data_IF_719888328414
#
_entry.id   IF_719888328414
#
_cell.length_a   1.000
_cell.length_b   1.000
_cell.length_c   1.000
_cell.angle_alpha   90.00
_cell.angle_beta   90.00
_cell.angle_gamma   90.00
#
_symmetry.space_group_name_H-M   'P 1'
#
loop_
_entity.id
_entity.type
_entity.pdbx_description
1 polymer ?
#
# COMPACT_ATOMS: atom_id res chain seq x y z
N UNK A 1 14.71 35.60 -15.28
CA UNK A 1 13.70 34.53 -16.13
C UNK A 1 13.59 32.61 -15.05
N UNK A 2 13.17 32.68 -14.66
CA UNK A 2 13.00 30.65 -13.58
C UNK A 2 12.22 30.26 -14.60
N UNK A 3 12.87 29.68 -15.26
CA UNK A 3 11.85 28.14 -15.83
C UNK A 3 11.82 27.28 -14.81
N UNK A 4 10.53 27.00 -14.55
CA UNK A 4 10.17 25.80 -13.57
C UNK A 4 9.84 24.88 -14.70
N UNK A 5 11.11 23.89 -14.14
CA UNK A 5 11.09 22.70 -14.87
C UNK A 5 10.60 21.36 -14.07
N UNK A 6 9.27 21.68 -13.68
CA UNK A 6 8.17 20.81 -13.70
C UNK A 6 7.00 20.77 -14.27
N UNK A 7 6.77 19.98 -15.50
CA UNK A 7 5.61 19.84 -16.28
C UNK A 7 5.12 19.12 -15.87
N UNK A 8 3.28 18.72 -15.49
CA UNK A 8 2.73 17.76 -15.21
C UNK A 8 2.73 16.59 -16.13
N UNK A 9 3.22 16.31 -17.18
CA UNK A 9 3.99 15.24 -18.09
C UNK A 9 5.13 14.46 -17.21
N UNK A 10 5.88 14.74 -16.35
CA UNK A 10 6.77 14.24 -16.17
C UNK A 10 6.30 13.31 -14.40
N UNK A 11 4.97 13.71 -14.04
CA UNK A 11 4.48 13.35 -12.71
C UNK A 11 4.47 12.18 -13.11
N UNK A 12 3.34 11.99 -14.23
CA UNK A 12 3.01 10.52 -14.83
C UNK A 12 3.99 9.57 -15.44
N UNK A 13 4.85 10.17 -16.01
CA UNK A 13 6.16 9.35 -16.60
C UNK A 13 6.84 9.04 -15.23
N UNK A 14 7.08 9.53 -13.99
CA UNK A 14 7.54 9.33 -12.80
C UNK A 14 6.89 7.70 -12.41
N UNK A 15 5.50 7.93 -11.99
CA UNK A 15 4.78 7.04 -11.41
C UNK A 15 4.83 5.69 -12.34
N UNK A 16 4.80 5.59 -13.53
CA UNK A 16 4.71 4.71 -14.67
C UNK A 16 6.06 3.78 -14.70
N UNK A 17 7.03 4.57 -14.55
CA UNK A 17 8.65 4.48 -13.93
C UNK A 17 8.67 3.38 -12.84
N UNK A 18 7.86 4.15 -11.66
CA UNK A 18 8.29 3.52 -10.19
C UNK A 18 6.93 2.40 -10.75
N UNK A 19 6.54 1.98 -11.20
CA UNK A 19 5.24 1.25 -11.61
C UNK A 19 6.06 -0.58 -12.18
N UNK A 20 7.15 -0.17 -13.21
CA UNK A 20 7.44 -0.87 -13.76
C UNK A 20 8.68 -1.74 -12.90
N UNK A 21 9.39 -1.22 -11.82
CA UNK A 21 10.30 -1.49 -11.17
C UNK A 21 9.73 -2.17 -9.75
N UNK A 22 8.76 -2.49 -9.55
CA UNK A 22 8.09 -2.66 -8.34
C UNK A 22 8.26 -4.66 -8.27
N UNK A 23 8.91 -5.02 -7.19
CA UNK A 23 8.56 -6.30 -6.70
C UNK A 23 7.34 -6.98 -7.47
N UNK A 24 7.24 -7.80 -7.82
CA UNK A 24 5.72 -8.61 -7.58
C UNK A 24 5.41 -9.89 -6.66
N UNK A 25 6.20 -10.31 -6.16
CA UNK A 25 6.30 -11.79 -5.35
C UNK A 25 7.20 -11.01 -4.00
N UNK A 26 6.92 -11.85 -3.18
CA UNK A 26 7.90 -11.76 -2.06
C UNK A 26 9.38 -12.43 -1.92
N UNK A 27 9.75 -12.74 -3.06
CA UNK A 27 10.75 -13.49 -3.32
C UNK A 27 11.72 -12.22 -3.84
N UNK A 28 11.09 -11.46 -4.80
CA UNK A 28 11.47 -10.35 -5.33
C UNK A 28 11.74 -9.20 -4.62
N UNK A 29 11.27 -8.89 -3.10
CA UNK A 29 11.24 -8.03 -2.19
C UNK A 29 12.47 -7.77 -1.39
N UNK A 30 12.65 -7.25 -1.41
CA UNK A 30 14.31 -6.89 -0.82
C UNK A 30 14.18 -6.08 0.14
N UNK A 31 15.20 -6.47 1.55
CA UNK A 31 15.21 -5.68 2.48
C UNK A 31 13.53 -6.48 3.09
N UNK A 32 13.68 -5.62 4.32
CA UNK A 32 12.25 -5.71 5.88
C UNK A 32 12.01 -6.73 6.21
N UNK A 33 13.09 -8.14 6.09
CA UNK A 33 13.28 -9.07 6.29
C UNK A 33 12.06 -9.94 7.12
N UNK A 34 11.81 -8.90 8.27
CA UNK A 34 10.99 -9.30 9.46
C UNK A 34 9.31 -9.28 9.01
N UNK A 35 9.04 -8.34 8.22
CA UNK A 35 7.74 -8.00 7.89
C UNK A 35 7.39 -9.17 6.60
N UNK A 36 8.73 -9.26 5.69
CA UNK A 36 8.39 -10.31 4.67
C UNK A 36 7.69 -11.79 5.29
N UNK A 37 8.74 -11.88 6.22
CA UNK A 37 8.75 -13.38 6.89
C UNK A 37 7.30 -13.35 7.55
N UNK A 38 7.22 -12.78 8.33
CA UNK A 38 5.71 -12.66 8.98
C UNK A 38 4.41 -12.79 7.54
N UNK A 39 4.78 -12.16 7.39
CA UNK A 39 3.54 -12.06 5.69
C UNK A 39 3.98 -13.42 5.26
N UNK A 40 4.78 -13.94 5.13
CA UNK A 40 4.99 -14.70 4.05
C UNK A 40 4.15 -16.19 5.09
N UNK A 41 4.22 -16.23 6.33
CA UNK A 41 3.57 -17.32 7.13
C UNK A 41 2.10 -16.64 7.00
N UNK A 42 1.65 -15.85 7.29
CA UNK A 42 -0.12 -15.49 7.11
C UNK A 42 -0.76 -15.57 6.16
N UNK A 43 0.02 -15.18 4.93
CA UNK A 43 -0.30 -15.24 3.25
C UNK A 43 -0.96 -16.94 3.59
N UNK A 44 0.37 -17.53 3.48
CA UNK A 44 0.66 -19.22 3.57
C UNK A 44 -0.71 -19.47 3.83
N UNK A 45 -1.13 -19.34 5.79
CA UNK A 45 -2.09 -19.88 6.58
C UNK A 45 -3.53 -19.21 5.70
N UNK A 46 -3.64 -18.38 5.46
CA UNK A 46 -5.26 -17.69 4.64
C UNK A 46 -5.21 -18.09 3.64
N UNK A 47 -4.11 -19.11 2.48
CA UNK A 47 -4.46 -19.49 1.35
C UNK A 47 -5.08 -20.68 1.41
N UNK A 48 -4.31 -21.71 2.23
CA UNK A 48 -4.10 -22.67 2.81
C UNK A 48 -5.78 -23.40 3.94
N UNK A 49 -6.43 -22.18 4.17
CA UNK A 49 -7.84 -22.56 4.85
C UNK A 49 -8.98 -21.69 3.87
N UNK A 50 -8.61 -21.06 3.02
CA UNK A 50 -9.16 -20.45 1.44
C UNK A 50 -9.85 -19.29 2.16
N UNK A 51 -9.26 -18.64 2.95
CA UNK A 51 -9.89 -17.61 3.70
C UNK A 51 -9.76 -16.41 3.39
N UNK A 52 -9.86 -15.15 3.39
CA UNK A 52 -9.48 -13.66 3.38
C UNK A 52 -8.61 -13.82 4.48
N UNK A 53 -7.52 -12.97 4.30
CA UNK A 53 -6.31 -12.23 4.99
C UNK A 53 -6.86 -11.26 6.29
N UNK A 54 -5.78 -11.48 7.44
CA UNK A 54 -6.07 -10.63 8.43
C UNK A 54 -5.84 -9.07 7.48
N UNK A 55 -6.79 -8.40 8.02
CA UNK A 55 -6.95 -6.80 8.04
C UNK A 55 -4.49 -6.49 8.02
N UNK A 56 -4.41 -5.71 7.46
CA UNK A 56 -3.00 -5.40 7.48
C UNK A 56 -2.59 -3.95 8.12
N UNK A 57 -2.00 -3.41 8.45
CA UNK A 57 -1.84 -2.32 8.56
C UNK A 57 -0.13 -1.99 8.52
N UNK A 58 -0.09 -1.39 7.20
CA UNK A 58 1.38 -0.66 7.18
C UNK A 58 1.56 0.65 6.72
N UNK A 59 2.83 0.86 8.29
CA UNK A 59 2.94 2.18 8.14
C UNK A 59 4.58 2.67 8.60
N UNK A 60 5.26 3.81 8.58
CA UNK A 60 6.23 4.04 8.15
C UNK A 60 6.49 5.42 7.55
N UNK A 61 7.73 5.74 7.13
CA UNK A 61 8.46 7.06 6.37
C UNK A 61 7.96 6.72 4.83
N UNK A 62 8.04 7.89 4.11
CA UNK A 62 7.38 7.29 3.31
C UNK A 62 8.28 7.26 1.98
N UNK A 63 7.97 6.49 0.75
CA UNK A 63 8.98 5.88 -0.05
C UNK A 63 9.33 4.77 0.35
N UNK A 64 8.81 4.32 1.68
CA UNK A 64 9.45 2.69 2.32
C UNK A 64 9.06 1.74 1.03
N UNK A 65 8.29 1.82 0.50
CA UNK A 65 7.43 0.42 -0.50
C UNK A 65 6.06 0.07 -0.04
N UNK A 66 5.05 0.92 1.11
CA UNK A 66 3.83 0.37 1.56
C UNK A 66 2.78 -0.42 0.81
N UNK A 67 2.90 0.77 -0.75
CA UNK A 67 1.72 0.60 -1.56
C UNK A 67 2.49 -0.86 -2.35
N UNK A 68 4.12 -0.84 -2.55
CA UNK A 68 4.75 -2.17 -3.17
C UNK A 68 4.08 -3.32 -2.46
N UNK A 69 4.16 -3.24 -1.14
CA UNK A 69 3.96 -4.56 -0.48
C UNK A 69 2.42 -5.00 -0.64
N UNK A 70 1.69 -3.58 -0.48
CA UNK A 70 -0.24 -3.98 -0.66
C UNK A 70 -0.10 -4.83 -2.04
N UNK A 71 0.08 -4.68 -2.56
CA UNK A 71 0.65 -5.63 -4.38
C UNK A 71 0.93 -6.21 -4.40
N UNK A 72 2.13 -6.65 -3.81
CA UNK A 72 2.70 -7.87 -3.83
C UNK A 72 1.81 -8.51 -2.58
N UNK A 73 1.83 -8.39 -1.55
CA UNK A 73 0.09 -9.22 -0.69
C UNK A 73 -0.71 -9.95 -1.25
N UNK A 74 -1.62 -8.87 -2.08
CA UNK A 74 -2.69 -9.26 -3.16
C UNK A 74 -2.24 -9.98 -4.36
N UNK A 75 -1.08 -10.23 -4.89
CA UNK A 75 -0.46 -11.18 -6.23
C UNK A 75 -0.18 -12.21 -5.10
N UNK A 76 0.75 -12.28 -4.08
CA UNK A 76 0.79 -13.55 -3.31
C UNK A 76 -0.55 -14.43 -3.03
N UNK A 77 -1.39 -13.78 -2.32
CA UNK A 77 -3.37 -14.52 -2.27
C UNK A 77 -3.83 -14.76 -3.47
N UNK A 78 -3.14 -14.30 -4.43
CA UNK A 78 -3.80 -14.63 -6.06
C UNK A 78 -4.92 -14.12 -6.28
N UNK A 79 -5.36 -12.93 -5.65
CA UNK A 79 -6.67 -12.11 -5.52
C UNK A 79 -6.27 -10.60 -6.18
N UNK A 80 -7.24 -9.71 -6.67
CA UNK A 80 -7.08 -8.78 -7.72
C UNK A 80 -7.23 -7.37 -6.12
N UNK A 81 -6.51 -6.38 -6.31
CA UNK A 81 -6.00 -5.07 -4.89
C UNK A 81 -6.86 -3.91 -5.84
N UNK A 82 -8.07 -3.47 -5.40
CA UNK A 82 -8.80 -2.73 -5.67
C UNK A 82 -7.53 -1.31 -4.99
N UNK A 83 -7.25 -0.01 -5.12
CA UNK A 83 -6.53 0.64 -4.53
C UNK A 83 -7.37 1.96 -4.45
N UNK A 84 -7.15 2.49 -3.15
CA UNK A 84 -7.69 4.25 -3.37
C UNK A 84 -6.75 4.70 -2.44
N UNK A 85 -7.00 6.15 -1.84
CA UNK A 85 -6.34 6.49 -0.63
C UNK A 85 -7.32 7.68 -0.08
N UNK A 86 -7.09 7.61 1.20
CA UNK A 86 -7.56 7.99 2.37
C UNK A 86 -8.59 9.46 1.89
N UNK A 87 -8.10 10.34 0.82
CA UNK A 87 -8.44 11.57 0.32
C UNK A 87 -9.11 11.84 -0.23
N UNK A 88 -9.32 10.28 -0.93
CA UNK A 88 -10.07 10.47 -2.55
C UNK A 88 -11.63 9.79 -1.94
N UNK A 89 -11.57 9.28 -0.78
CA UNK A 89 -13.23 8.70 -0.20
C UNK A 89 -13.40 10.45 0.40
N UNK A 90 -14.40 10.75 -0.33
CA UNK A 90 -15.26 11.78 -0.18
C UNK A 90 -16.16 11.71 0.84
N UNK A 91 -17.07 10.80 0.34
CA UNK A 91 -18.76 10.52 1.51
C UNK A 91 -18.55 9.09 1.70
N UNK A 92 -19.17 8.71 2.60
CA UNK A 92 -19.71 7.37 2.91
C UNK A 92 -20.37 6.67 1.94
N UNK A 93 -20.83 7.42 0.83
CA UNK A 93 -21.34 6.06 -0.34
C UNK A 93 -20.20 5.50 -1.03
N UNK A 94 -18.97 6.52 -1.31
CA UNK A 94 -18.07 6.13 -1.99
C UNK A 94 -17.38 4.85 -1.47
N UNK A 95 -17.45 4.72 0.24
CA UNK A 95 -16.50 3.73 0.45
C UNK A 95 -17.88 2.97 0.70
N UNK A 96 -18.76 2.86 0.52
CA UNK A 96 -19.95 1.72 0.66
C UNK A 96 -20.11 1.16 -0.80
N UNK A 97 -19.74 1.69 -1.93
CA UNK A 97 -19.65 1.30 -3.16
C UNK A 97 -18.39 0.38 -3.20
N UNK A 98 -17.38 1.16 -3.34
CA UNK A 98 -16.40 0.71 -2.98
C UNK A 98 -16.24 -1.19 -2.53
N UNK A 99 -16.58 -0.70 -1.02
CA UNK A 99 -16.87 -2.28 -0.76
C UNK A 99 -17.72 -3.30 -0.87
N UNK A 100 -18.79 -2.63 -1.31
CA UNK A 100 -20.10 -3.88 -2.01
C UNK A 100 -19.85 -4.55 -3.34
N UNK A 101 -18.77 -3.97 -3.92
CA UNK A 101 -17.92 -4.47 -5.59
C UNK A 101 -16.90 -5.29 -4.93
N UNK A 102 -16.40 -5.34 -4.05
CA UNK A 102 -15.67 -6.27 -3.78
C UNK A 102 -15.80 -8.13 -3.72
N UNK A 103 -15.17 -8.68 -4.69
CA UNK A 103 -15.29 -10.10 -4.67
C UNK A 103 -14.93 -10.68 -3.50
N UNK A 104 -15.29 -11.91 -3.33
CA UNK A 104 -14.49 -12.73 -2.46
C UNK A 104 -12.79 -12.93 -1.97
N UNK A 105 -12.66 -12.58 -1.04
CA UNK A 105 -10.92 -12.33 -0.81
C UNK A 105 -10.18 -11.54 -1.47
N UNK A 106 -10.79 -10.21 -2.26
CA UNK A 106 -10.30 -9.45 -2.95
C UNK A 106 -9.76 -8.49 -1.85
N UNK A 107 -8.52 -7.39 -1.87
CA UNK A 107 -7.60 -6.62 -1.57
C UNK A 107 -8.49 -5.31 -1.29
N UNK A 108 -9.19 -4.42 -0.41
CA UNK A 108 -9.13 -2.94 -0.66
C UNK A 108 -8.26 -2.78 0.14
N UNK A 109 -6.83 -1.47 -0.72
CA UNK A 109 -5.52 -0.84 -0.48
C UNK A 109 -5.85 0.28 -0.27
N UNK A 110 -6.13 0.98 0.86
CA UNK A 110 -6.48 2.54 0.95
C UNK A 110 -4.95 3.14 1.67
N UNK A 111 -4.51 3.82 0.41
CA UNK A 111 -3.51 4.88 1.12
C UNK A 111 -3.47 6.01 2.00
N UNK A 112 -2.69 6.23 2.34
CA UNK A 112 -3.11 7.82 3.67
C UNK A 112 -3.59 7.30 4.26
N UNK A 113 -4.46 6.60 4.96
CA UNK A 113 -5.96 5.91 5.60
C UNK A 113 -6.14 6.96 6.83
N UNK A 114 -5.11 7.56 7.13
CA UNK A 114 -5.34 8.43 8.60
C UNK A 114 -5.77 9.53 8.14
N UNK A 115 -5.97 9.73 6.81
CA UNK A 115 -6.94 11.01 6.15
C UNK A 115 -8.56 11.04 5.71
N UNK A 116 -8.79 9.64 6.26
CA UNK A 116 -9.97 9.61 5.83
C UNK A 116 -10.43 10.44 6.97
N UNK A 117 -11.88 10.92 6.70
CA UNK A 117 -12.93 12.03 7.33
C UNK A 117 -13.45 11.02 8.67
N UNK A 118 -13.60 11.18 9.71
CA UNK A 118 -14.10 10.31 10.91
C UNK A 118 -15.26 9.44 10.77
N UNK A 119 -16.49 10.19 10.66
CA UNK A 119 -17.71 9.90 9.38
C UNK A 119 -17.68 8.34 8.73
N UNK A 120 -16.38 8.64 7.92
CA UNK A 120 -16.02 7.57 6.84
C UNK A 120 -15.55 6.28 7.42
N UNK A 121 -14.70 6.89 8.37
CA UNK A 121 -13.71 5.69 9.17
C UNK A 121 -14.69 4.58 10.03
N UNK A 122 -15.62 5.00 10.80
CA UNK A 122 -16.83 4.80 11.16
C UNK A 122 -17.55 3.68 10.70
N UNK A 123 -17.72 3.75 9.12
CA UNK A 123 -18.34 3.14 7.84
C UNK A 123 -17.18 1.54 7.95
N UNK A 124 -15.89 1.58 7.92
CA UNK A 124 -15.12 0.50 8.26
C UNK A 124 -15.60 -0.80 9.08
N UNK A 125 -15.74 0.13 10.64
CA UNK A 125 -15.66 -0.75 11.69
C UNK A 125 -16.41 -2.12 11.41
N UNK A 126 -17.92 -2.03 11.40
CA UNK A 126 -18.92 -2.98 11.01
C UNK A 126 -18.16 -3.84 9.72
N UNK A 127 -18.35 -2.83 8.71
CA UNK A 127 -17.40 -3.72 7.30
C UNK A 127 -16.02 -4.49 7.85
N UNK A 128 -15.03 -4.16 8.63
CA UNK A 128 -14.12 -5.32 9.00
C UNK A 128 -14.26 -6.12 9.74
N UNK A 129 -15.37 -6.05 10.70
CA UNK A 129 -15.56 -6.95 12.36
C UNK A 129 -16.47 -8.36 11.51
N UNK A 130 -17.58 -7.91 11.03
CA UNK A 130 -18.92 -8.10 10.78
C UNK A 130 -18.71 -8.90 9.10
N UNK A 131 -18.34 -7.82 8.30
CA UNK A 131 -18.20 -7.80 6.95
C UNK A 131 -20.00 -7.90 6.65
N UNK A 132 -20.30 -6.46 7.33
CA UNK A 132 -22.04 -5.89 7.12
C UNK A 132 -21.23 -4.08 6.77
N UNK A 133 -22.42 -3.78 5.84
CA UNK A 133 -22.57 -2.00 6.01
C UNK A 133 -23.92 -1.82 6.75
N UNK A 134 -23.83 -0.59 7.53
CA UNK A 134 -25.19 -0.17 8.09
C UNK A 134 -25.37 1.30 7.27
N UNK A 135 -26.59 0.85 6.10
CA UNK A 135 -26.84 1.87 5.25
C UNK A 135 -28.20 2.29 6.00
N UNK A 136 -28.46 3.84 6.09
CA UNK A 136 -29.27 4.83 6.58
C UNK A 136 -30.48 4.82 5.51
N UNK A 137 -31.35 4.02 5.30
CA UNK A 137 -32.71 4.67 4.00
C UNK A 137 -33.81 5.38 4.86
N UNK A 138 -34.09 6.35 3.78
CA UNK A 138 -35.10 7.67 4.19
C UNK A 138 -34.75 8.52 5.14
N UNK A 139 -34.78 9.76 5.30
CA UNK A 139 -34.95 11.10 6.50
C UNK A 139 -35.61 11.13 7.38
N UNK A 140 -35.19 11.84 8.34
CA UNK A 140 -36.28 12.03 9.30
C UNK A 140 -36.84 11.12 10.40
N UNK A 141 -37.88 10.90 11.08
CA UNK A 141 -37.88 10.06 12.22
C UNK A 141 -38.40 8.94 11.36
N UNK A 142 -38.82 8.37 9.70
CA UNK A 142 -38.88 7.25 9.34
C UNK A 142 -37.76 6.53 8.78
N UNK A 143 -36.72 7.18 9.39
CA UNK A 143 -35.16 6.46 8.77
C UNK A 143 -34.98 4.65 9.19
N UNK A 144 -34.62 4.26 8.26
CA UNK A 144 -33.97 3.04 8.52
C UNK A 144 -32.46 2.59 8.52
N UNK A 145 -32.09 1.72 8.98
CA UNK A 145 -31.00 0.71 8.97
C UNK A 145 -31.25 -0.41 8.32
N UNK A 146 -30.24 -0.58 6.87
CA UNK A 146 -30.44 -2.00 6.81
C UNK A 146 -29.10 -2.49 6.57
N UNK A 147 -29.05 -3.17 6.96
CA UNK A 147 -27.63 -4.08 6.83
C UNK A 147 -27.17 -4.99 5.82
N UNK A 148 -26.69 -4.25 5.02
CA UNK A 148 -26.04 -5.17 4.31
C UNK A 148 -24.82 -6.28 3.70
N UNK A 149 -24.89 -7.43 3.46
CA UNK A 149 -23.82 -8.02 3.61
C UNK A 149 -22.47 -7.68 2.91
N UNK A 150 -21.21 -8.14 2.60
CA UNK A 150 -20.54 -7.86 2.12
C UNK A 150 -19.51 -9.20 2.13
N UNK A 151 -19.25 -9.39 1.01
CA UNK A 151 -17.89 -10.55 0.60
C UNK A 151 -16.91 -10.25 2.04
N UNK A 152 -16.06 -11.48 2.17
CA UNK A 152 -15.13 -10.99 2.96
C UNK A 152 -14.01 -10.82 1.76
N UNK A 153 -13.19 -10.13 2.63
CA UNK A 153 -12.08 -8.92 1.99
C UNK A 153 -10.82 -8.55 2.68
N UNK A 154 -9.76 -8.44 2.42
CA UNK A 154 -8.85 -7.88 3.55
C UNK A 154 -8.46 -6.69 3.43
N UNK A 155 -8.58 -5.72 4.09
CA UNK A 155 -8.09 -4.10 4.10
C UNK A 155 -6.76 -4.03 4.21
N UNK A 156 -5.84 -3.69 3.63
CA UNK A 156 -4.54 -3.25 3.79
C UNK A 156 -4.38 -1.35 3.90
N UNK A 157 -4.53 -0.93 4.77
CA UNK A 157 -4.36 0.65 5.37
C UNK A 157 -2.70 0.78 5.19
N UNK A 158 -2.32 1.83 4.74
CA UNK A 158 -0.68 2.46 4.51
C UNK A 158 -1.17 3.97 5.27
N UNK A 159 -0.13 4.01 6.08
CA UNK A 159 -0.20 5.40 6.64
C UNK A 159 1.69 5.73 6.61
N UNK A 160 1.67 7.17 6.47
CA UNK A 160 3.40 7.71 7.25
C UNK A 160 2.92 8.03 8.21
N UNK A 161 1.99 8.33 9.10
CA UNK A 161 1.65 8.70 10.97
C UNK A 161 0.62 8.04 10.97
N UNK A 162 1.55 6.72 11.79
CA UNK A 162 0.15 6.02 12.37
C UNK A 162 0.04 6.54 13.48
N UNK A 163 0.24 7.82 14.42
CA UNK A 163 -0.70 8.33 15.62
C UNK A 163 -1.58 9.43 15.23
N UNK A 164 -1.87 9.23 13.72
CA UNK A 164 -3.64 9.77 13.76
C UNK A 164 -4.41 8.67 13.57
N UNK A 165 -4.12 7.83 13.57
CA UNK A 165 -4.62 6.90 13.32
C UNK A 165 -5.70 6.87 14.54
N UNK A 166 -7.55 6.74 14.86
CA UNK A 166 -8.01 6.79 15.70
C UNK A 166 -7.28 5.32 16.15
N UNK A 167 -7.73 5.14 17.54
CA UNK A 167 -7.58 3.74 18.30
C UNK A 167 -8.71 2.91 17.90
N UNK A 168 -9.72 2.87 17.51
CA UNK A 168 -10.35 1.67 17.04
C UNK A 168 -10.10 1.56 15.50
N UNK A 169 -10.20 2.01 15.15
CA UNK A 169 -9.63 1.70 13.59
C UNK A 169 -8.17 0.87 13.65
N UNK A 170 -7.17 1.49 14.72
CA UNK A 170 -5.60 0.21 14.67
C UNK A 170 -6.43 -0.50 15.73
N UNK A 171 -6.93 -1.04 16.18
CA UNK A 171 -7.57 -2.13 16.96
C UNK A 171 -7.95 -3.25 16.00
N UNK A 172 -8.83 -3.18 15.07
CA UNK A 172 -9.29 -3.97 14.01
C UNK A 172 -8.20 -4.26 12.85
N UNK A 173 -7.02 -3.94 12.81
CA UNK A 173 -5.90 -4.75 12.50
C UNK A 173 -5.69 -5.64 13.13
N UNK A 174 -5.20 -6.74 11.90
CA UNK A 174 -4.75 -8.34 12.92
C UNK A 174 -3.06 -8.27 12.73
N UNK A 175 -2.90 -7.70 11.11
CA UNK A 175 -1.37 -7.64 11.46
C UNK A 175 -1.04 -6.00 11.23
N UNK A 176 0.06 -5.64 12.22
CA UNK A 176 0.42 -4.81 11.95
C UNK A 176 2.26 -4.77 11.62
N UNK A 177 2.13 -3.85 10.76
CA UNK A 177 3.79 -3.66 10.36
C UNK A 177 4.44 -2.50 10.22
N UNK A 178 5.62 -2.10 11.02
CA UNK A 178 6.53 -0.97 10.64
C UNK A 178 7.21 -1.02 9.64
N UNK A 179 7.30 -0.44 8.88
CA UNK A 179 8.53 -0.78 7.84
C UNK A 179 9.40 0.30 7.88
N UNK A 180 10.75 0.39 7.89
CA UNK A 180 11.33 1.11 8.36
C UNK A 180 12.82 1.44 7.62
N UNK A 181 13.68 2.13 7.60
CA UNK A 181 15.08 2.57 6.62
C UNK A 181 15.49 1.79 6.12
N UNK A 182 15.86 1.44 5.03
CA UNK A 182 16.71 0.50 4.36
C UNK A 182 18.25 0.56 4.76
N UNK A 183 18.88 -0.33 5.17
CA UNK A 183 20.25 -0.63 4.85
C UNK A 183 21.06 -0.42 3.34
N UNK A 184 22.31 -0.09 3.42
CA UNK A 184 22.84 0.53 2.07
C UNK A 184 22.75 -0.90 1.42
N UNK A 185 23.41 -1.83 1.59
CA UNK A 185 23.38 -3.03 1.29
C UNK A 185 22.13 -3.45 0.59
N UNK A 186 20.65 -3.66 1.04
CA UNK A 186 19.63 -3.70 0.64
C UNK A 186 19.63 -2.74 -0.51
N UNK A 187 19.69 -1.81 -0.35
CA UNK A 187 19.59 -0.43 -1.80
C UNK A 187 20.31 -0.23 -2.77
N UNK A 188 21.97 -1.08 -2.43
CA UNK A 188 22.32 -1.68 -3.80
C UNK A 188 21.84 -2.20 -4.42
N UNK A 189 21.34 -3.71 -3.16
CA UNK A 189 20.98 -4.92 -4.42
C UNK A 189 19.50 -4.42 -5.24
N UNK A 190 18.46 -3.09 -4.72
CA UNK A 190 17.22 -2.56 -5.34
C UNK A 190 17.78 -2.48 -6.51
N UNK A 191 19.01 -0.99 -6.44
CA UNK A 191 19.85 -0.34 -7.39
C UNK A 191 20.14 -1.49 -8.66
N UNK A 192 20.83 -2.41 -8.19
CA UNK A 192 21.35 -3.28 -8.93
C UNK A 192 20.34 -4.04 -9.90
N UNK A 193 19.03 -4.71 -9.24
CA UNK A 193 17.80 -5.16 -10.10
C UNK A 193 16.71 -4.22 -10.83
N UNK A 194 16.83 -2.69 -10.08
CA UNK A 194 16.36 -1.92 -11.40
C UNK A 194 16.94 -1.68 -12.42
N UNK A 195 17.88 -1.22 -12.31
CA UNK A 195 19.49 -1.32 -13.25
C UNK A 195 19.07 -2.71 -14.50
N UNK A 196 19.13 -3.63 -14.27
CA UNK A 196 18.95 -4.74 -14.96
C UNK A 196 17.72 -4.69 -15.95
N UNK A 197 16.49 -4.02 -14.65
CA UNK A 197 15.64 -4.23 -15.24
C UNK A 197 15.23 -3.05 -16.53
N UNK A 198 16.13 -1.48 -15.91
CA UNK A 198 15.81 -0.83 -17.16
C UNK A 198 16.95 -1.22 -18.20
N UNK A 199 17.49 -2.01 -18.27
CA UNK A 199 18.87 -2.25 -18.85
C UNK A 199 19.82 -1.26 -19.04
N UNK A 200 19.92 -1.14 -18.24
CA UNK A 200 21.39 0.12 -17.87
C UNK A 200 22.50 -0.24 -17.22
N UNK A 201 23.69 -0.40 -17.81
CA UNK A 201 24.95 -0.98 -17.02
C UNK A 201 25.50 0.42 -16.23
N UNK A 202 25.45 -0.43 -14.55
CA UNK A 202 25.77 0.20 -13.25
C UNK A 202 26.62 -0.38 -13.16
N UNK A 203 28.46 -0.05 -12.91
CA UNK A 203 29.37 -0.29 -12.13
C UNK A 203 28.86 -0.35 -10.33
N UNK A 204 29.53 -1.43 -9.89
CA UNK A 204 29.42 -1.76 -8.46
C UNK A 204 29.83 -0.14 -7.43
N UNK A 205 30.44 0.35 -7.89
CA UNK A 205 30.40 1.59 -6.98
C UNK A 205 29.84 2.57 -7.35
N UNK A 206 29.35 2.99 -8.42
CA UNK A 206 27.90 3.91 -8.59
C UNK A 206 26.91 3.08 -8.03
N UNK A 207 26.45 2.03 -7.80
CA UNK A 207 24.89 1.20 -7.47
C UNK A 207 25.73 1.31 -5.48
N UNK A 208 26.55 1.30 -4.93
CA UNK A 208 26.80 1.74 -3.26
C UNK A 208 27.16 3.11 -3.20
N UNK A 209 27.05 3.96 -3.87
CA UNK A 209 27.10 5.42 -4.18
C UNK A 209 25.65 5.87 -4.29
N UNK A 210 24.75 5.44 -5.16
CA UNK A 210 23.00 5.51 -5.27
C UNK A 210 23.10 4.95 -3.79
N UNK A 211 22.98 4.00 -3.48
CA UNK A 211 22.42 3.54 -2.36
C UNK A 211 22.71 4.10 -0.81
N UNK A 212 24.05 4.85 -0.89
CA UNK A 212 24.78 5.77 0.52
C UNK A 212 23.49 7.38 0.01
N UNK A 213 23.68 7.65 -1.39
CA UNK A 213 22.71 9.06 -1.13
C UNK A 213 21.05 8.35 -0.82
N UNK A 214 20.92 7.69 -1.22
CA UNK A 214 19.16 7.52 -0.53
C UNK A 214 18.62 7.57 0.58
N UNK A 215 19.89 7.62 1.26
CA UNK A 215 19.03 7.78 3.19
C UNK A 215 18.16 6.84 3.32
N UNK A 216 18.17 5.59 2.77
CA UNK A 216 17.63 4.39 3.59
C UNK A 216 16.24 4.35 2.98
N UNK A 217 15.95 5.00 1.48
CA UNK A 217 14.69 4.83 1.00
C UNK A 217 14.85 4.66 -0.40
N UNK A 218 14.42 3.21 -1.09
CA UNK A 218 13.91 2.93 -2.20
C UNK A 218 13.40 3.55 -3.42
N UNK A 219 12.86 4.32 -3.07
CA UNK A 219 12.19 5.54 -4.17
C UNK A 219 13.24 6.47 -4.30
N UNK A 220 13.85 7.01 -3.27
CA UNK A 220 15.03 7.84 -4.09
C UNK A 220 15.84 7.11 -4.51
N UNK A 221 16.42 5.92 -3.82
CA UNK A 221 17.43 5.21 -5.32
C UNK A 221 16.85 5.38 -6.05
N UNK A 222 15.90 4.32 -6.35
CA UNK A 222 15.31 4.50 -7.98
C UNK A 222 15.39 5.51 -8.54
N UNK A 223 14.91 7.07 -7.91
CA UNK A 223 14.82 8.42 -8.52
C UNK A 223 16.29 8.76 -8.74
N UNK A 224 17.42 8.57 -8.16
CA UNK A 224 18.85 8.82 -8.61
C UNK A 224 19.47 7.98 -9.84
N UNK A 225 19.23 6.68 -9.49
CA UNK A 225 19.51 5.80 -10.95
C UNK A 225 18.73 6.63 -12.41
N UNK A 226 17.78 6.50 -12.42
CA UNK A 226 17.41 6.99 -13.69
C UNK A 226 17.66 8.56 -13.57
N UNK A 227 17.71 9.41 -12.90
CA UNK A 227 18.94 10.41 -13.33
C UNK A 227 20.32 10.10 -13.66
N UNK A 228 20.67 9.33 -13.18
CA UNK A 228 22.41 8.67 -13.86
C UNK A 228 22.06 8.38 -14.95
N UNK A 229 20.98 7.45 -15.19
CA UNK A 229 20.68 6.95 -16.71
C UNK A 229 20.51 8.00 -17.73
N UNK A 230 19.85 9.21 -17.04
CA UNK A 230 19.41 10.19 -18.49
C UNK A 230 20.76 11.53 -18.80
N UNK A 231 21.76 11.01 -17.85
CA UNK A 231 23.50 11.52 -18.10
C UNK A 231 24.02 10.90 -18.78
#
# INVERSE_FOLDING_TARGET
>A
MNDRLVTAGTVDDDAQYEAGLRPRSLAEYIGQDRVRDNLQVSIAAARGRKEALDHVLLYGPPGLGKTTLAYVIGHELGVQVRATAGPVIEKAGDLAAMLTNLQDREVLFIDEIHRMAPAIEEILYPAMEDYELDIVIGQGPGARSVKVPLQKFTLIGATTRAGLLTGPLRARFGIVHRLEFYADADLEEIVRRSARILSVPVADEAAAEIARRSRGTPRIANRLLRRVRDY
#
